data_IF_640213200015
#
_entry.id   IF_640213200015
#
_cell.length_a   1.000
_cell.length_b   1.000
_cell.length_c   1.000
_cell.angle_alpha   90.00
_cell.angle_beta   90.00
_cell.angle_gamma   90.00
#
_symmetry.space_group_name_H-M   'P 1'
#
loop_
_entity.id
_entity.type
_entity.pdbx_description
1 polymer ?
#
# COMPACT_ATOMS: atom_id res chain seq x y z
N UNK A 1 -54.91 -20.91 17.35
CA UNK A 1 -53.57 -20.78 18.30
C UNK A 1 -52.75 -20.74 16.99
N UNK A 2 -52.34 -19.29 16.47
CA UNK A 2 -51.21 -18.85 15.26
C UNK A 2 -50.27 -18.99 15.36
N UNK A 3 -49.01 -19.80 15.15
CA UNK A 3 -47.79 -19.90 15.57
C UNK A 3 -46.83 -19.22 13.65
N UNK A 4 -47.04 -17.54 14.39
CA UNK A 4 -46.47 -16.75 13.73
C UNK A 4 -44.94 -17.01 13.54
N UNK A 5 -44.51 -17.24 12.24
CA UNK A 5 -42.64 -17.87 12.32
C UNK A 5 -42.28 -16.53 11.62
N UNK A 6 -41.80 -15.76 12.24
CA UNK A 6 -41.01 -14.11 12.42
C UNK A 6 -40.10 -14.21 11.47
N UNK A 7 -40.01 -13.93 10.18
CA UNK A 7 -38.99 -13.90 9.12
C UNK A 7 -38.06 -12.91 9.44
N UNK A 8 -36.76 -13.47 9.59
CA UNK A 8 -35.66 -12.26 10.83
C UNK A 8 -35.20 -11.87 9.50
N UNK A 9 -35.39 -10.77 8.84
CA UNK A 9 -35.05 -9.60 7.92
C UNK A 9 -33.37 -9.26 8.55
N UNK A 10 -32.78 -9.91 8.24
CA UNK A 10 -31.12 -9.12 8.71
C UNK A 10 -30.43 -8.13 7.85
N UNK A 11 -31.72 -7.01 7.99
CA UNK A 11 -31.55 -5.65 7.86
C UNK A 11 -30.43 -5.33 7.79
N UNK A 12 -28.80 -5.38 6.39
CA UNK A 12 -28.20 -4.54 6.82
C UNK A 12 -28.05 -3.01 7.18
N UNK A 13 -27.88 -2.57 8.98
CA UNK A 13 -28.03 -1.42 9.22
C UNK A 13 -27.35 -0.43 8.37
N UNK A 14 -27.56 0.75 8.23
CA UNK A 14 -26.92 1.86 7.40
C UNK A 14 -25.99 2.07 8.01
N UNK A 15 -24.75 2.45 8.87
CA UNK A 15 -24.23 3.62 9.63
C UNK A 15 -24.22 4.51 8.98
N UNK A 16 -24.99 5.66 8.81
CA UNK A 16 -25.04 6.90 8.92
C UNK A 16 -24.41 7.51 9.67
N UNK A 17 -23.23 7.63 9.45
CA UNK A 17 -22.27 8.63 9.79
C UNK A 17 -22.05 10.04 8.99
N UNK A 18 -22.70 10.36 9.34
CA UNK A 18 -22.66 12.10 8.52
C UNK A 18 -20.99 11.84 7.93
N UNK A 19 -21.36 12.41 6.66
CA UNK A 19 -19.98 12.85 5.66
C UNK A 19 -18.85 13.65 6.10
N UNK A 20 -18.42 13.32 7.12
CA UNK A 20 -16.99 14.32 7.71
C UNK A 20 -16.30 14.15 6.23
N UNK A 21 -15.58 15.06 6.21
CA UNK A 21 -14.63 14.98 4.66
C UNK A 21 -13.61 14.28 5.02
N UNK A 22 -13.17 12.74 4.60
CA UNK A 22 -12.51 11.84 4.95
C UNK A 22 -11.26 12.72 5.18
N UNK A 23 -10.69 12.61 6.79
CA UNK A 23 -9.79 13.18 7.43
C UNK A 23 -8.55 11.80 7.02
N UNK A 24 -7.50 11.88 6.72
CA UNK A 24 -6.55 11.14 5.92
C UNK A 24 -5.49 11.29 6.98
N UNK A 25 -5.20 10.14 7.70
CA UNK A 25 -4.07 10.15 8.84
C UNK A 25 -2.54 10.07 8.07
N UNK A 26 -1.91 10.34 8.66
CA UNK A 26 -0.35 9.90 8.98
C UNK A 26 -0.53 8.44 8.17
N UNK A 27 -1.06 7.71 9.36
CA UNK A 27 -0.54 6.15 9.84
C UNK A 27 -1.74 5.52 8.45
N UNK A 28 -2.96 5.53 7.92
CA UNK A 28 -4.10 5.57 7.19
C UNK A 28 -3.25 5.56 5.75
N UNK A 29 -2.58 6.72 5.54
CA UNK A 29 -1.67 6.89 4.18
C UNK A 29 -0.54 5.70 3.64
N UNK A 30 0.14 5.88 5.00
CA UNK A 30 1.01 4.92 5.18
C UNK A 30 0.62 3.54 5.04
N UNK A 31 -0.27 2.96 5.69
CA UNK A 31 -0.76 1.72 5.55
C UNK A 31 -1.19 1.63 4.07
N UNK A 32 -1.74 2.30 3.53
CA UNK A 32 -2.39 2.25 2.13
C UNK A 32 -1.15 2.01 1.02
N UNK A 33 -0.12 2.58 1.14
CA UNK A 33 1.17 2.93 0.30
C UNK A 33 1.72 1.30 0.76
N UNK A 34 1.83 1.03 1.65
CA UNK A 34 2.29 -0.30 2.18
C UNK A 34 1.77 -1.36 1.25
N UNK A 35 0.37 -1.81 1.25
CA UNK A 35 -0.93 -2.30 1.18
C UNK A 35 -0.55 -2.00 -0.76
N UNK A 36 -0.31 -1.00 -0.77
CA UNK A 36 -0.14 -0.76 -2.76
C UNK A 36 1.33 -1.45 -2.88
N UNK A 37 2.10 -1.22 -2.11
CA UNK A 37 3.67 -1.80 -2.66
C UNK A 37 3.79 -2.99 -2.64
N UNK A 38 2.80 -3.93 -1.58
CA UNK A 38 2.54 -5.39 -1.53
C UNK A 38 2.48 -5.74 -2.42
N UNK A 39 0.70 -5.46 -2.97
CA UNK A 39 0.41 -5.47 -4.56
C UNK A 39 1.27 -5.16 -5.76
N UNK A 40 1.79 -4.30 -5.68
CA UNK A 40 2.79 -3.82 -6.66
C UNK A 40 4.12 -5.67 -6.35
N UNK A 41 4.49 -5.88 -5.44
CA UNK A 41 4.92 -7.28 -5.51
C UNK A 41 4.40 -8.34 -6.14
N UNK A 42 3.43 -9.07 -5.86
CA UNK A 42 2.39 -9.99 -6.03
C UNK A 42 1.98 -10.32 -7.56
N UNK A 43 1.85 -8.92 -8.22
CA UNK A 43 1.78 -8.39 -9.47
C UNK A 43 2.94 -9.11 -10.17
N UNK A 44 3.07 -10.21 -11.08
CA UNK A 44 4.14 -10.57 -11.98
C UNK A 44 4.25 -9.19 -12.82
N UNK A 45 5.46 -8.63 -12.93
CA UNK A 45 6.18 -7.68 -13.75
C UNK A 45 5.80 -8.70 -14.87
N UNK A 46 5.18 -8.45 -16.30
CA UNK A 46 4.81 -9.28 -17.36
C UNK A 46 5.84 -8.92 -18.17
N UNK A 47 6.92 -8.26 -18.27
CA UNK A 47 8.58 -8.05 -18.53
C UNK A 47 9.46 -8.83 -17.96
N UNK A 48 9.35 -8.83 -16.69
CA UNK A 48 10.34 -9.38 -15.94
C UNK A 48 10.35 -10.87 -15.70
N UNK A 49 8.71 -11.53 -15.76
CA UNK A 49 8.24 -12.81 -15.99
C UNK A 49 8.98 -13.70 -17.49
N UNK A 50 8.89 -12.43 -18.26
CA UNK A 50 9.78 -13.01 -19.96
C UNK A 50 11.12 -12.90 -19.93
N UNK A 51 11.73 -12.05 -19.16
CA UNK A 51 12.95 -11.75 -19.45
C UNK A 51 13.90 -13.09 -18.26
N UNK A 52 13.29 -13.83 -17.53
CA UNK A 52 13.95 -14.54 -16.68
C UNK A 52 13.22 -15.89 -17.07
N UNK A 53 12.68 -16.26 -18.13
CA UNK A 53 13.09 -17.54 -18.98
C UNK A 53 13.71 -18.14 -19.02
N UNK A 54 14.57 -18.59 -17.64
CA UNK A 54 15.64 -19.91 -18.28
C UNK A 54 14.85 -20.68 -18.96
N UNK A 55 15.82 -21.53 -19.52
CA UNK A 55 15.09 -22.57 -20.55
C UNK A 55 14.76 -23.45 -19.38
N UNK A 56 13.29 -24.01 -19.10
CA UNK A 56 12.78 -24.87 -18.38
C UNK A 56 13.81 -26.62 -18.80
N UNK A 57 14.77 -26.68 -19.67
CA UNK A 57 15.02 -27.77 -20.02
C UNK A 57 15.72 -28.51 -18.21
N UNK A 58 16.87 -27.77 -17.81
CA UNK A 58 17.30 -28.29 -16.70
C UNK A 58 16.19 -29.04 -15.67
N UNK A 59 15.18 -28.15 -15.34
CA UNK A 59 13.93 -28.69 -14.49
C UNK A 59 12.86 -29.73 -14.39
N UNK A 60 12.91 -29.63 -16.18
CA UNK A 60 12.42 -31.09 -17.05
C UNK A 60 13.42 -32.08 -16.64
N UNK A 61 14.47 -32.31 -17.04
CA UNK A 61 15.17 -33.39 -16.71
C UNK A 61 15.52 -33.76 -15.78
N UNK A 62 15.31 -33.05 -14.94
CA UNK A 62 15.21 -33.25 -13.25
C UNK A 62 13.76 -34.06 -12.72
N UNK A 63 13.01 -34.37 -13.53
CA UNK A 63 11.80 -34.67 -13.49
C UNK A 63 11.21 -35.44 -14.12
N UNK A 64 12.43 -36.10 -15.08
CA UNK A 64 12.17 -37.47 -15.92
C UNK A 64 11.83 -38.74 -14.87
N UNK A 65 11.35 -38.83 -14.29
CA UNK A 65 10.83 -39.98 -13.48
C UNK A 65 9.28 -39.16 -14.05
N UNK A 66 9.14 -39.51 -14.83
CA UNK A 66 7.44 -39.79 -15.93
C UNK A 66 7.08 -40.68 -15.12
N UNK A 67 6.37 -40.60 -13.62
CA UNK A 67 5.43 -41.66 -13.08
C UNK A 67 4.27 -40.84 -12.66
N UNK A 68 3.16 -40.51 -13.17
CA UNK A 68 1.77 -40.21 -13.09
C UNK A 68 1.38 -41.09 -11.73
N UNK A 69 0.63 -39.59 -10.95
CA UNK A 69 -0.24 -39.75 -9.78
C UNK A 69 0.52 -39.96 -8.29
N UNK A 70 1.11 -39.14 -8.12
CA UNK A 70 0.72 -38.06 -6.57
C UNK A 70 1.58 -36.68 -7.02
N UNK A 71 -0.32 -36.70 -7.49
CA UNK A 71 -0.65 -35.04 -7.32
C UNK A 71 -0.95 -33.97 -5.99
N UNK A 72 0.17 -34.44 -4.89
CA UNK A 72 0.11 -33.29 -3.61
C UNK A 72 1.74 -33.74 -3.44
N UNK A 73 2.31 -33.29 -3.84
CA UNK A 73 3.75 -32.13 -3.34
C UNK A 73 3.02 -31.97 -2.13
N UNK A 74 3.31 -32.83 -0.85
CA UNK A 74 3.17 -31.45 0.31
C UNK A 74 4.10 -30.02 0.33
N UNK A 75 5.25 -29.62 -0.50
CA UNK A 75 5.44 -28.82 0.03
C UNK A 75 5.18 -27.85 -1.48
N UNK A 76 3.94 -28.62 -2.33
CA UNK A 76 3.24 -27.25 -3.74
C UNK A 76 2.75 -26.37 -2.57
N UNK A 77 3.60 -24.97 -2.76
CA UNK A 77 3.28 -23.58 -2.21
C UNK A 77 1.49 -22.80 -2.93
N UNK A 78 0.64 -22.74 -2.17
CA UNK A 78 -0.55 -22.58 -3.04
C UNK A 78 -0.20 -21.49 -3.38
N UNK A 79 -0.43 -21.43 -5.11
CA UNK A 79 -0.99 -20.13 -5.82
C UNK A 79 -2.00 -19.23 -5.49
N UNK A 80 -1.06 -18.18 -5.09
CA UNK A 80 -1.50 -17.04 -4.63
C UNK A 80 -2.90 -16.62 -5.82
N UNK A 81 -3.98 -16.68 -5.34
CA UNK A 81 -5.14 -15.98 -6.66
C UNK A 81 -4.80 -14.34 -7.14
N UNK A 82 -5.43 -14.93 -8.40
CA UNK A 82 -4.84 -13.24 -9.38
C UNK A 82 -5.66 -12.44 -8.09
N UNK A 83 -4.98 -11.05 -8.41
CA UNK A 83 -5.52 -9.55 -8.29
C UNK A 83 -6.85 -9.64 -8.57
N UNK A 84 -7.81 -8.80 -7.68
CA UNK A 84 -8.84 -8.29 -8.04
C UNK A 84 -9.05 -6.72 -8.60
N UNK A 85 -10.14 -6.63 -9.45
CA UNK A 85 -9.90 -5.41 -10.30
C UNK A 85 -10.03 -4.66 -9.10
N UNK A 86 -10.62 -4.22 -8.10
CA UNK A 86 -11.17 -3.20 -7.01
C UNK A 86 -9.58 -3.62 -6.02
N UNK A 87 -8.63 -4.50 -6.00
CA UNK A 87 -7.49 -4.52 -5.65
C UNK A 87 -5.89 -3.52 -6.33
N UNK A 88 -6.83 -3.57 -8.05
CA UNK A 88 -5.79 -2.96 -8.52
C UNK A 88 -6.34 -1.60 -8.54
N UNK A 89 -7.68 -1.05 -8.88
CA UNK A 89 -7.94 0.22 -8.43
C UNK A 89 -7.23 1.12 -7.10
N UNK A 90 -7.64 0.54 -6.00
CA UNK A 90 -7.05 0.90 -5.00
C UNK A 90 -5.57 1.17 -4.87
N UNK A 91 -4.94 0.06 -5.71
CA UNK A 91 -3.27 -0.01 -5.29
C UNK A 91 -3.44 1.37 -6.52
N UNK A 92 -3.38 1.33 -7.47
CA UNK A 92 -3.53 2.76 -8.16
C UNK A 92 -3.64 3.66 -8.02
N UNK A 93 -5.11 3.89 -7.66
CA UNK A 93 -5.27 5.14 -6.33
C UNK A 93 -3.83 5.85 -5.43
N UNK A 94 -3.58 4.99 -4.60
CA UNK A 94 -2.94 5.21 -3.72
C UNK A 94 -1.43 5.45 -4.18
N UNK A 95 -1.14 4.96 -5.14
CA UNK A 95 0.42 5.10 -6.21
C UNK A 95 -0.04 6.34 -7.10
N UNK A 96 -1.10 6.70 -7.35
CA UNK A 96 -1.44 7.89 -7.84
C UNK A 96 -1.43 9.29 -6.68
N UNK A 97 -1.39 9.11 -5.65
CA UNK A 97 -0.84 10.17 -4.60
C UNK A 97 0.63 10.35 -4.63
N UNK A 98 1.38 9.93 -4.97
CA UNK A 98 2.53 9.95 -5.19
C UNK A 98 2.87 11.57 -5.96
N UNK A 99 2.00 12.19 -6.56
CA UNK A 99 1.83 13.26 -7.66
C UNK A 99 2.22 14.51 -6.80
N UNK A 100 1.64 14.19 -5.52
CA UNK A 100 1.85 15.48 -4.07
C UNK A 100 2.82 15.21 -3.89
N UNK A 101 3.95 13.96 -3.72
CA UNK A 101 4.88 14.16 -2.96
C UNK A 101 6.60 15.34 -4.11
N UNK A 102 6.95 15.88 -3.53
CA UNK A 102 7.99 16.13 -4.68
C UNK A 102 8.83 15.86 -5.57
N UNK A 103 9.69 15.09 -6.29
CA UNK A 103 10.51 14.63 -7.30
C UNK A 103 11.47 14.04 -6.70
N UNK A 104 12.29 15.03 -5.75
CA UNK A 104 13.53 14.70 -4.99
C UNK A 104 13.30 13.51 -3.93
N UNK A 105 12.10 13.72 -3.67
CA UNK A 105 11.56 13.21 -2.12
C UNK A 105 11.10 11.53 -2.43
N UNK A 106 10.23 11.22 -3.57
CA UNK A 106 9.69 10.15 -4.16
C UNK A 106 10.18 8.80 -4.09
N UNK A 107 12.27 9.08 -4.29
CA UNK A 107 12.56 8.15 -4.23
C UNK A 107 12.90 7.56 -2.14
N UNK A 108 12.75 8.07 -1.88
CA UNK A 108 13.33 8.17 -0.44
C UNK A 108 11.56 7.27 0.10
N UNK A 109 10.72 7.93 -0.29
CA UNK A 109 9.58 7.75 0.04
C UNK A 109 9.17 5.94 -0.61
N UNK A 110 9.56 5.74 -1.84
CA UNK A 110 9.18 4.37 -2.33
C UNK A 110 10.18 3.41 -1.78
N UNK A 111 11.81 3.78 -1.23
CA UNK A 111 12.37 2.85 -0.07
C UNK A 111 11.83 2.95 1.03
N UNK A 112 11.42 3.51 2.13
CA UNK A 112 11.04 3.59 3.14
C UNK A 112 9.44 2.62 3.11
N UNK A 113 9.10 2.88 2.75
CA UNK A 113 7.64 1.81 2.15
C UNK A 113 7.97 0.75 1.74
N UNK A 114 9.08 0.45 0.97
CA UNK A 114 9.04 -0.65 0.69
C UNK A 114 10.08 -1.86 1.75
N UNK A 115 10.68 -0.90 2.24
CA UNK A 115 11.24 -1.98 3.95
C UNK A 115 10.22 -2.36 4.98
N UNK A 116 8.67 -1.13 5.10
CA UNK A 116 7.66 -1.29 5.62
C UNK A 116 6.64 -2.71 5.39
N UNK A 117 6.73 -2.90 3.67
CA UNK A 117 6.38 -3.80 3.49
C UNK A 117 7.06 -4.98 3.40
N UNK A 118 8.21 -5.22 3.33
CA UNK A 118 8.96 -6.30 4.22
C UNK A 118 8.61 -6.86 5.16
N UNK A 119 7.84 -6.03 6.39
CA UNK A 119 7.42 -6.27 7.69
C UNK A 119 8.72 -5.96 8.31
N UNK A 120 9.28 -4.79 8.23
CA UNK A 120 10.39 -4.21 9.02
C UNK A 120 9.31 -3.04 9.95
N UNK A 121 9.59 -3.55 11.13
CA UNK A 121 8.73 -2.92 12.52
C UNK A 121 9.04 -1.38 12.57
N UNK A 122 10.25 -0.81 11.77
CA UNK A 122 10.79 0.92 11.45
C UNK A 122 11.81 0.58 10.43
N UNK A 123 11.73 1.86 10.16
CA UNK A 123 12.69 2.31 8.74
C UNK A 123 14.36 2.41 9.49
N UNK A 124 15.27 1.79 8.84
CA UNK A 124 16.64 1.97 9.64
C UNK A 124 17.06 3.46 8.59
N UNK A 125 16.51 4.59 9.03
CA UNK A 125 17.31 5.56 7.84
C UNK A 125 18.74 5.79 8.26
N UNK A 126 19.86 5.39 8.22
CA UNK A 126 21.21 5.19 8.26
C UNK A 126 21.42 4.14 7.14
N UNK A 127 20.57 3.20 6.90
CA UNK A 127 20.82 2.51 5.76
C UNK A 127 20.31 3.05 4.44
N UNK A 128 19.29 3.97 4.17
CA UNK A 128 18.61 4.97 3.39
C UNK A 128 19.66 5.72 2.82
N UNK A 129 20.85 6.00 3.60
CA UNK A 129 21.96 7.18 2.86
C UNK A 129 22.35 6.51 1.67
N UNK A 130 23.18 5.47 1.26
CA UNK A 130 23.56 4.81 0.46
C UNK A 130 22.49 4.83 -0.82
N UNK A 131 21.31 4.55 -0.90
CA UNK A 131 20.58 4.46 -1.91
C UNK A 131 20.04 5.50 -2.42
N UNK A 132 20.13 6.63 -1.35
CA UNK A 132 19.89 7.97 -1.89
C UNK A 132 21.35 8.67 -2.54
N UNK A 133 22.71 8.56 -2.41
CA UNK A 133 23.60 8.93 -2.66
C UNK A 133 24.17 10.08 -1.58
N UNK A 134 23.57 9.84 -0.74
CA UNK A 134 24.00 11.32 0.65
C UNK A 134 25.22 10.56 1.62
N UNK A 135 25.54 11.19 2.49
CA UNK A 135 26.85 10.96 3.06
C UNK A 135 26.65 10.35 4.78
N UNK A 136 25.78 11.95 4.96
CA UNK A 136 25.25 12.32 6.12
C UNK A 136 23.97 12.41 6.38
N UNK A 137 22.87 12.53 7.48
CA UNK A 137 21.77 13.02 7.67
C UNK A 137 20.53 12.14 7.67
N UNK A 138 20.77 11.28 8.54
CA UNK A 138 19.28 10.17 8.64
C UNK A 138 18.44 10.47 9.17
N UNK A 139 18.30 11.57 10.40
CA UNK A 139 17.55 12.19 11.25
C UNK A 139 16.41 13.05 9.96
N UNK A 140 17.18 14.22 9.11
CA UNK A 140 16.97 15.01 7.84
C UNK A 140 16.36 14.19 6.96
N UNK A 141 16.17 12.75 6.85
CA UNK A 141 15.73 11.78 5.44
C UNK A 141 14.15 11.21 6.29
N UNK A 142 14.62 11.19 7.24
CA UNK A 142 13.25 10.99 8.54
C UNK A 142 12.18 12.06 8.37
N UNK A 143 12.53 13.13 8.96
CA UNK A 143 12.06 14.40 8.47
C UNK A 143 11.19 14.75 7.39
N UNK A 144 11.86 14.69 6.23
CA UNK A 144 11.74 14.45 4.78
C UNK A 144 10.49 13.59 4.17
N UNK A 145 10.80 12.32 4.80
CA UNK A 145 9.54 11.77 4.84
C UNK A 145 8.22 11.79 5.72
N UNK A 146 8.38 12.04 6.68
CA UNK A 146 7.01 12.74 7.85
C UNK A 146 6.41 13.75 6.55
N UNK A 147 6.97 14.85 6.44
CA UNK A 147 6.88 16.13 5.34
C UNK A 147 6.06 15.76 4.24
N UNK A 148 6.82 14.15 3.67
CA UNK A 148 6.13 13.75 2.03
C UNK A 148 4.69 13.01 2.54
N UNK A 149 4.95 12.29 3.49
CA UNK A 149 3.46 11.76 3.79
C UNK A 149 2.55 12.94 4.38
N UNK A 150 3.04 13.93 5.14
CA UNK A 150 1.79 15.06 5.53
C UNK A 150 1.33 15.81 4.26
N UNK A 151 1.83 15.91 3.53
CA UNK A 151 1.35 16.79 2.32
C UNK A 151 0.70 16.03 1.06
N UNK A 152 0.77 14.30 1.51
CA UNK A 152 -0.43 13.39 0.64
C UNK A 152 -1.31 13.86 2.14
N UNK A 153 -1.66 13.66 2.80
CA UNK A 153 -3.05 13.82 3.87
C UNK A 153 -3.20 14.79 3.89
N UNK A 154 -2.58 15.97 3.45
CA UNK A 154 -3.40 17.45 3.60
C UNK A 154 -3.70 17.43 2.20
N UNK A 155 -2.62 17.05 0.76
CA UNK A 155 -3.64 16.99 0.04
C UNK A 155 -5.23 16.06 -0.35
N UNK A 156 -5.43 14.84 0.44
CA UNK A 156 -6.06 14.14 0.67
C UNK A 156 -7.53 14.51 1.39
N UNK A 157 -7.03 15.42 2.11
CA UNK A 157 -8.17 15.86 3.39
C UNK A 157 -8.79 17.24 2.66
N UNK A 158 -8.64 17.58 1.23
CA UNK A 158 -9.14 18.90 0.61
C UNK A 158 -8.37 19.80 1.47
N UNK A 159 -7.22 19.82 2.32
CA UNK A 159 -6.24 21.69 2.56
C UNK A 159 -6.03 21.35 3.94
N UNK A 160 -5.32 22.30 4.47
CA UNK A 160 -4.73 22.56 6.13
C UNK A 160 -6.16 22.67 6.82
N UNK A 161 -6.92 21.76 7.49
CA UNK A 161 -7.83 21.70 8.27
C UNK A 161 -7.93 22.63 9.26
N UNK A 162 -6.65 23.20 9.70
CA UNK A 162 -6.36 24.23 10.38
C UNK A 162 -6.81 26.10 9.52
N UNK A 163 -6.82 25.87 8.12
CA UNK A 163 -6.68 27.30 7.53
C UNK A 163 -8.21 27.81 7.85
N UNK A 164 -8.98 27.13 7.63
CA UNK A 164 -10.13 27.53 7.94
C UNK A 164 -10.65 28.29 9.30
N UNK A 165 -10.08 27.94 10.29
CA UNK A 165 -9.97 28.56 11.51
C UNK A 165 -9.34 29.56 11.92
N UNK A 166 -8.66 29.61 11.03
CA UNK A 166 -7.48 31.02 11.09
C UNK A 166 -7.78 32.40 11.24
N UNK A 167 -9.44 32.76 10.25
CA UNK A 167 -10.02 34.40 10.39
C UNK A 167 -10.37 34.46 12.12
N UNK A 168 -9.45 35.31 13.02
CA UNK A 168 -9.70 35.83 13.57
C UNK A 168 -10.31 37.34 13.07
N UNK A 169 -11.88 37.43 13.13
CA UNK A 169 -12.60 38.80 12.90
C UNK A 169 -11.91 39.72 13.67
N UNK A 170 -11.25 40.55 13.09
CA UNK A 170 -10.67 41.85 14.08
C UNK A 170 -11.70 42.54 13.86
N UNK A 171 -11.74 42.36 15.32
CA UNK A 171 -13.86 43.57 15.50
C UNK A 171 -12.68 45.04 15.76
N UNK A 172 -12.77 45.48 14.43
CA UNK A 172 -12.89 47.23 14.03
C UNK A 172 -13.30 48.01 14.94
N UNK A 173 -13.01 48.60 16.31
CA UNK A 173 -13.51 49.58 16.98
C UNK A 173 -13.69 50.73 16.52
#
# INVERSE_FOLDING_TARGET
>A
MTKVEGQGDGSVVPLEGALLPAIWTFDMVQDRLIEAMIMLWRMPDRERGWQRVRSLWPDIWRHNHFGDYADTDPDAVPRVPPATREEIGEMEEALGWMRFVPDRDRKLVGLAIGRLARGERAVAWRDLLAPMGVKRGADGLRMRYGRAINRICVALSGGNPLASVSTPEICDL
#
